data_IF_670348778553
#
_entry.id   IF_670348778553
#
_cell.length_a   1.000
_cell.length_b   1.000
_cell.length_c   1.000
_cell.angle_alpha   90.00
_cell.angle_beta   90.00
_cell.angle_gamma   90.00
#
_symmetry.space_group_name_H-M   'P 1'
#
loop_
_entity.id
_entity.type
_entity.pdbx_description
1 polymer ?
#
# COMPACT_ATOMS: atom_id res chain seq x y z
N UNK A 1 6.35 -5.65 -9.78
CA UNK A 1 6.59 -4.42 -8.88
C UNK A 1 6.21 -4.76 -7.59
N UNK A 2 5.19 -5.63 -7.74
CA UNK A 2 4.31 -6.11 -6.25
C UNK A 2 5.67 -6.73 -5.04
N UNK A 3 6.77 -6.70 -5.75
CA UNK A 3 7.68 -7.75 -4.68
C UNK A 3 8.38 -7.01 -3.84
N UNK A 4 8.80 -6.03 -4.85
CA UNK A 4 9.35 -4.48 -4.41
C UNK A 4 9.16 -3.43 -3.25
N UNK A 5 7.86 -3.74 -3.81
CA UNK A 5 6.32 -2.75 -2.61
C UNK A 5 6.40 -3.60 -1.44
N UNK A 6 6.45 -4.61 -1.45
CA UNK A 6 5.98 -5.93 -0.50
C UNK A 6 7.21 -5.95 0.46
N UNK A 7 8.25 -5.94 0.17
CA UNK A 7 9.88 -6.42 0.43
C UNK A 7 9.82 -4.76 1.48
N UNK A 8 9.46 -3.83 1.30
CA UNK A 8 9.77 -2.02 1.81
C UNK A 8 8.76 -2.35 2.59
N UNK A 9 7.57 -2.65 2.16
CA UNK A 9 6.50 -2.55 3.07
C UNK A 9 6.75 -3.64 4.47
N UNK A 10 7.17 -4.24 4.23
CA UNK A 10 7.83 -5.65 5.40
C UNK A 10 8.44 -4.87 6.19
N UNK A 11 9.42 -4.25 5.73
CA UNK A 11 10.60 -3.77 6.85
C UNK A 11 9.62 -2.86 7.31
N UNK A 12 8.60 -1.70 6.49
CA UNK A 12 8.34 -1.14 7.49
C UNK A 12 7.24 -1.53 8.75
N UNK A 13 6.84 -2.64 8.10
CA UNK A 13 5.92 -3.39 9.29
C UNK A 13 6.75 -3.41 10.67
N UNK A 14 7.99 -4.28 10.19
CA UNK A 14 8.92 -4.41 11.53
C UNK A 14 8.89 -3.23 12.60
N UNK A 15 9.34 -1.95 11.41
CA UNK A 15 10.35 -0.72 12.13
C UNK A 15 8.77 -0.17 13.09
N UNK A 16 7.69 -0.42 12.64
CA UNK A 16 6.15 -0.57 13.35
C UNK A 16 6.29 -1.03 14.46
N UNK A 17 6.75 -2.39 14.47
CA UNK A 17 6.66 -3.41 16.01
C UNK A 17 5.12 -4.06 15.46
N UNK A 18 4.44 -3.85 14.13
CA UNK A 18 3.68 -4.76 13.85
C UNK A 18 3.81 -6.82 13.37
N UNK A 19 5.01 -6.17 12.60
CA UNK A 19 5.41 -7.83 12.18
C UNK A 19 5.86 -8.15 12.95
N UNK A 20 6.41 -9.50 13.26
CA UNK A 20 7.20 -10.34 14.41
C UNK A 20 8.72 -10.41 13.91
N UNK A 21 8.85 -11.29 12.34
CA UNK A 21 10.02 -11.25 11.53
C UNK A 21 9.44 -10.52 10.39
N UNK A 22 10.36 -10.64 9.65
CA UNK A 22 10.30 -10.15 7.55
C UNK A 22 9.23 -11.60 7.31
N UNK A 23 9.29 -12.54 7.10
CA UNK A 23 8.30 -13.21 6.93
C UNK A 23 7.02 -13.27 7.08
N UNK A 24 6.76 -12.80 7.99
CA UNK A 24 5.16 -12.66 8.43
C UNK A 24 5.24 -11.08 7.80
N UNK A 25 5.85 -10.45 7.72
CA UNK A 25 6.06 -9.01 7.21
C UNK A 25 5.83 -9.06 5.86
N UNK A 26 6.56 -9.69 5.20
CA UNK A 26 6.40 -10.01 3.67
C UNK A 26 4.76 -10.57 3.55
N UNK A 27 4.13 -11.54 4.09
CA UNK A 27 3.08 -12.25 4.12
C UNK A 27 1.68 -11.17 3.75
N UNK A 28 2.01 -10.22 5.15
CA UNK A 28 0.74 -9.09 5.86
C UNK A 28 0.75 -8.42 4.34
N UNK A 29 2.17 -7.78 4.03
CA UNK A 29 2.02 -7.18 2.70
C UNK A 29 1.62 -7.53 1.18
N UNK A 30 1.86 -8.54 1.33
CA UNK A 30 1.21 -8.91 0.04
C UNK A 30 -0.02 -9.05 0.11
N UNK A 31 -0.54 -9.69 1.24
CA UNK A 31 -1.94 -9.96 1.56
C UNK A 31 -2.86 -8.53 1.60
N UNK A 32 -2.32 -7.11 2.07
CA UNK A 32 -2.73 -5.90 2.20
C UNK A 32 -2.58 -5.21 0.84
N UNK A 33 -1.33 -5.57 -0.25
CA UNK A 33 -1.65 -5.25 -1.51
C UNK A 33 -2.57 -5.79 -2.37
N UNK A 34 -2.50 -7.19 -1.92
CA UNK A 34 -3.73 -7.68 -3.23
C UNK A 34 -4.79 -7.37 -2.56
N UNK A 35 -5.64 -7.17 -1.65
CA UNK A 35 -6.57 -6.14 -1.34
C UNK A 35 -7.54 -5.19 -2.08
N UNK A 36 -8.03 -4.51 -2.15
CA UNK A 36 -8.62 -3.38 -2.42
C UNK A 36 -8.30 -2.38 -1.65
N UNK A 37 -8.20 -2.67 -0.64
CA UNK A 37 -7.88 -1.62 0.48
C UNK A 37 -6.72 -0.21 0.68
N UNK A 38 -5.54 -0.47 0.03
CA UNK A 38 -4.66 -0.01 0.11
C UNK A 38 -4.82 1.29 -1.08
N UNK A 39 -5.79 0.61 -1.81
CA UNK A 39 -6.02 1.40 -2.95
C UNK A 39 -7.31 2.57 -2.55
N UNK A 40 -8.31 1.97 -2.17
CA UNK A 40 -9.42 2.92 -1.68
C UNK A 40 -9.01 4.02 -0.70
N UNK A 41 -7.71 3.18 0.21
CA UNK A 41 -7.59 4.39 1.38
C UNK A 41 -6.50 5.81 0.67
N UNK A 42 -5.70 4.74 -0.67
CA UNK A 42 -4.99 6.11 -1.14
C UNK A 42 -6.38 7.37 -1.96
N UNK A 43 -7.25 6.54 -2.65
CA UNK A 43 -8.42 7.62 -3.49
C UNK A 43 -8.62 8.16 -2.24
N UNK A 44 -9.19 7.90 -1.11
CA UNK A 44 -9.79 8.86 -0.04
C UNK A 44 -8.48 9.70 0.50
N UNK A 45 -7.38 9.63 0.69
CA UNK A 45 -6.15 10.52 0.94
C UNK A 45 -6.23 11.56 -0.08
N UNK A 46 -6.11 11.12 -1.10
CA UNK A 46 -6.44 12.22 -2.55
C UNK A 46 -7.53 13.08 -2.73
N UNK A 47 -8.78 12.75 -1.93
CA UNK A 47 -9.84 13.10 -2.36
C UNK A 47 -9.87 14.33 -0.89
N UNK A 48 -9.09 13.91 0.25
CA UNK A 48 -8.80 15.11 1.70
C UNK A 48 -7.94 15.62 1.41
N UNK A 49 -6.42 15.32 0.55
CA UNK A 49 -5.48 16.15 0.45
C UNK A 49 -4.98 16.59 -0.52
N UNK A 50 -5.48 16.01 -1.49
CA UNK A 50 -4.50 16.41 -2.85
C UNK A 50 -5.77 16.95 -4.36
N UNK A 51 -5.25 16.97 -5.48
CA UNK A 51 -5.76 16.57 -6.73
C UNK A 51 -6.69 15.43 -6.90
N UNK A 52 -7.75 15.09 -6.78
CA UNK A 52 -8.59 13.66 -7.59
C UNK A 52 -8.68 13.96 -8.85
N UNK A 53 -8.52 14.54 -9.92
CA UNK A 53 -9.00 14.73 -11.22
C UNK A 53 -7.40 14.73 -11.94
N UNK A 54 -6.34 14.38 -11.07
CA UNK A 54 -5.10 13.75 -11.49
C UNK A 54 -5.16 12.30 -11.44
N UNK A 55 -5.73 11.67 -10.42
CA UNK A 55 -5.74 10.37 -9.96
C UNK A 55 -6.71 9.74 -11.08
N UNK A 56 -7.94 10.56 -11.60
CA UNK A 56 -8.95 9.73 -12.84
C UNK A 56 -7.74 9.49 -14.31
N UNK A 57 -7.46 11.28 -14.08
CA UNK A 57 -6.43 11.09 -15.69
C UNK A 57 -5.81 9.54 -15.79
N UNK A 58 -5.33 9.16 -14.76
CA UNK A 58 -4.04 7.80 -14.36
C UNK A 58 -5.19 6.25 -14.67
N UNK A 59 -5.85 6.69 -14.13
CA UNK A 59 -7.45 5.49 -14.44
C UNK A 59 -7.87 5.20 -15.25
N UNK A 60 -7.83 6.42 -16.11
CA UNK A 60 -8.20 6.18 -17.51
C UNK A 60 -7.20 5.82 -18.77
N UNK A 61 -5.96 6.34 -18.69
CA UNK A 61 -5.00 5.87 -19.25
C UNK A 61 -4.34 3.97 -19.62
#
# INVERSE_FOLDING_TARGET
>A
MIETTALNAAAGLIVANVAKNFDDGVELALNTIKNEKPFKLFESFIQECGNASKLKEVQES
#
